data_IF_645279051852
#
_entry.id   IF_645279051852
#
_cell.length_a   1.000
_cell.length_b   1.000
_cell.length_c   1.000
_cell.angle_alpha   90.00
_cell.angle_beta   90.00
_cell.angle_gamma   90.00
#
_symmetry.space_group_name_H-M   'P 1'
#
loop_
_entity.id
_entity.type
_entity.pdbx_description
1 polymer ?
#
# COMPACT_ATOMS: atom_id res chain seq x y z
N UNK A 1 71.99 9.48 -11.80
CA UNK A 1 71.93 8.71 -10.25
C UNK A 1 70.27 8.72 -10.79
N UNK A 2 69.60 7.72 -10.47
CA UNK A 2 68.31 7.22 -9.85
C UNK A 2 68.39 6.60 -8.44
N UNK A 3 67.48 5.83 -7.66
CA UNK A 3 66.12 6.08 -7.79
C UNK A 3 65.57 7.46 -6.45
N UNK A 4 64.66 7.25 -6.40
CA UNK A 4 63.18 6.48 -6.13
C UNK A 4 62.32 7.52 -5.86
N UNK A 5 61.01 6.91 -6.19
CA UNK A 5 60.15 5.92 -5.25
C UNK A 5 59.41 5.92 -4.27
N UNK A 6 57.84 6.17 -4.25
CA UNK A 6 57.25 6.14 -3.59
C UNK A 6 55.42 6.21 -3.69
N UNK A 7 55.00 5.38 -3.90
CA UNK A 7 53.79 4.40 -4.31
C UNK A 7 52.72 4.82 -2.89
N UNK A 8 51.81 5.44 -3.84
CA UNK A 8 50.79 5.90 -2.97
C UNK A 8 49.29 4.82 -3.30
N UNK A 9 49.54 3.41 -2.49
CA UNK A 9 48.48 2.37 -3.09
C UNK A 9 47.44 2.74 -2.45
N UNK A 10 46.31 3.07 -3.19
CA UNK A 10 44.59 3.44 -2.89
C UNK A 10 43.82 2.17 -2.09
N UNK A 11 43.90 2.41 -1.09
CA UNK A 11 43.24 1.16 -0.34
C UNK A 11 41.84 0.78 -0.40
N UNK A 12 41.23 0.12 -1.87
CA UNK A 12 40.11 -0.58 -2.25
C UNK A 12 39.59 -1.43 -0.75
N UNK A 13 38.81 -0.84 -0.12
CA UNK A 13 38.25 -1.35 1.25
C UNK A 13 37.22 -2.48 0.73
N UNK A 14 37.96 -3.12 0.10
CA UNK A 14 36.52 -4.57 -0.53
C UNK A 14 35.85 -4.84 0.57
N UNK A 15 34.64 -4.53 0.25
CA UNK A 15 33.27 -5.27 1.19
C UNK A 15 33.55 -6.77 1.27
N UNK A 16 34.25 -7.35 2.07
CA UNK A 16 34.19 -8.65 2.61
C UNK A 16 32.75 -9.38 2.25
N UNK A 17 32.39 -10.45 1.49
CA UNK A 17 30.86 -10.47 1.67
C UNK A 17 30.74 -11.25 3.00
N UNK A 18 30.20 -11.28 3.99
CA UNK A 18 29.31 -11.56 4.91
C UNK A 18 29.18 -13.21 5.24
N UNK A 19 29.84 -13.98 6.17
CA UNK A 19 30.18 -15.15 6.05
C UNK A 19 28.90 -15.75 5.94
N UNK A 20 28.67 -16.89 5.13
CA UNK A 20 27.26 -17.60 5.75
C UNK A 20 27.15 -17.98 6.97
N UNK A 21 27.52 -18.07 8.32
CA UNK A 21 26.93 -17.68 9.41
C UNK A 21 26.42 -16.64 9.67
N UNK A 22 27.06 -15.49 9.45
CA UNK A 22 26.62 -13.67 9.62
C UNK A 22 25.23 -13.93 8.93
N UNK A 23 25.08 -14.47 7.75
CA UNK A 23 23.77 -14.24 6.70
C UNK A 23 22.23 -15.50 7.21
N UNK A 24 22.73 -16.06 7.71
CA UNK A 24 21.95 -17.09 8.44
C UNK A 24 21.34 -15.99 10.03
N UNK A 25 22.20 -15.55 10.65
CA UNK A 25 21.92 -14.92 11.75
C UNK A 25 21.10 -13.64 11.50
N UNK A 26 21.75 -13.23 10.36
CA UNK A 26 20.69 -12.02 10.10
C UNK A 26 19.01 -12.53 9.37
N UNK A 27 18.90 -13.60 8.77
CA UNK A 27 17.55 -13.70 8.83
C UNK A 27 17.12 -14.68 9.74
N UNK A 28 17.62 -15.18 11.04
CA UNK A 28 16.76 -15.28 12.26
C UNK A 28 16.23 -14.04 12.74
N UNK A 29 17.47 -12.42 12.85
CA UNK A 29 17.39 -12.02 13.35
C UNK A 29 16.23 -11.30 13.18
N UNK A 30 15.86 -10.84 11.38
CA UNK A 30 14.83 -10.40 10.84
C UNK A 30 13.59 -10.72 11.21
N UNK A 31 13.53 -12.16 11.98
CA UNK A 31 11.82 -12.59 12.80
C UNK A 31 11.72 -11.96 14.20
N UNK A 32 13.02 -11.23 14.35
CA UNK A 32 12.41 -10.60 16.06
C UNK A 32 11.40 -9.69 16.11
N UNK A 33 11.03 -9.21 15.22
CA UNK A 33 10.21 -7.80 15.08
C UNK A 33 8.22 -8.46 14.85
N UNK A 34 8.32 -9.63 13.98
CA UNK A 34 7.06 -10.57 14.16
C UNK A 34 7.01 -11.76 15.07
N UNK A 35 7.74 -11.87 15.67
CA UNK A 35 7.85 -13.16 16.72
C UNK A 35 7.29 -11.63 18.07
N UNK A 36 8.00 -10.95 18.33
CA UNK A 36 7.44 -9.53 19.25
C UNK A 36 5.78 -9.66 19.13
N UNK A 37 5.23 -8.90 17.29
CA UNK A 37 4.13 -8.62 17.14
C UNK A 37 2.97 -10.11 17.74
N UNK A 38 3.59 -11.09 17.12
CA UNK A 38 2.86 -12.61 17.82
C UNK A 38 2.84 -12.75 18.98
N UNK A 39 3.73 -12.46 20.40
CA UNK A 39 3.58 -12.37 21.32
C UNK A 39 2.82 -11.50 21.93
N UNK A 40 3.10 -10.26 21.75
CA UNK A 40 1.51 -9.08 22.05
C UNK A 40 0.28 -9.51 21.66
N UNK A 41 0.20 -9.62 20.56
CA UNK A 41 -1.29 -10.49 19.92
C UNK A 41 -1.81 -11.80 20.62
N UNK A 42 -1.29 -12.82 20.67
CA UNK A 42 -1.53 -14.02 21.77
C UNK A 42 -1.30 -13.41 23.49
N UNK A 43 -0.95 -12.79 23.76
CA UNK A 43 -0.84 -12.26 25.17
C UNK A 43 -2.37 -11.52 25.23
N UNK A 44 -2.59 -10.43 24.29
CA UNK A 44 -3.54 -9.64 24.09
C UNK A 44 -5.38 -10.31 24.10
N UNK A 45 -5.10 -11.55 23.63
CA UNK A 45 -6.30 -12.55 22.88
C UNK A 45 -6.52 -13.32 24.43
N UNK A 46 -5.69 -13.85 25.17
CA UNK A 46 -5.27 -14.29 26.64
C UNK A 46 -6.21 -13.16 27.43
N UNK A 47 -5.55 -12.05 27.68
CA UNK A 47 -5.80 -10.91 28.50
C UNK A 47 -7.70 -10.76 27.85
N UNK A 48 -8.07 -10.43 27.20
CA UNK A 48 -9.23 -10.58 26.57
C UNK A 48 -10.20 -10.96 27.08
N UNK A 49 -10.15 -12.49 26.22
CA UNK A 49 -10.83 -13.61 26.11
C UNK A 49 -10.85 -14.27 27.43
N UNK A 50 -9.99 -14.24 28.85
CA UNK A 50 -10.35 -15.45 29.94
C UNK A 50 -9.99 -14.17 30.38
N UNK A 51 -9.50 -12.91 31.01
CA UNK A 51 -8.91 -12.41 31.97
C UNK A 51 -10.28 -11.50 32.31
N UNK A 52 -10.63 -10.45 31.22
CA UNK A 52 -11.44 -9.89 30.50
C UNK A 52 -12.88 -10.51 31.01
N UNK A 53 -12.89 -10.93 30.12
CA UNK A 53 -14.46 -11.66 29.45
C UNK A 53 -15.07 -13.10 30.22
N UNK A 54 -13.87 -13.95 30.53
CA UNK A 54 -14.07 -15.30 31.41
C UNK A 54 -13.95 -14.44 32.68
N UNK A 55 -13.45 -14.13 33.15
CA UNK A 55 -13.12 -14.03 35.05
C UNK A 55 -13.36 -12.39 35.62
N UNK A 56 -13.83 -11.62 34.70
CA UNK A 56 -14.13 -10.18 34.70
C UNK A 56 -15.47 -9.51 34.33
N UNK A 57 -15.54 -9.84 33.51
CA UNK A 57 -17.68 -9.47 33.22
C UNK A 57 -18.24 -10.30 33.85
N UNK A 58 -19.41 -10.30 34.14
CA UNK A 58 -20.89 -11.05 35.08
C UNK A 58 -21.48 -11.41 34.03
N UNK A 59 -21.86 -9.91 33.14
CA UNK A 59 -23.37 -10.11 32.31
C UNK A 59 -22.69 -11.18 31.45
N UNK A 60 -23.48 -12.27 31.09
CA UNK A 60 -23.93 -13.90 29.76
C UNK A 60 -24.04 -12.79 28.76
N UNK A 61 -24.59 -11.72 28.08
CA UNK A 61 -24.89 -11.07 27.23
C UNK A 61 -24.24 -9.80 27.05
N UNK A 62 -23.00 -9.27 27.50
CA UNK A 62 -22.08 -8.93 27.50
C UNK A 62 -21.21 -9.91 27.31
N UNK A 63 -20.62 -10.67 27.76
CA UNK A 63 -20.13 -11.46 27.57
C UNK A 63 -19.84 -12.41 26.05
N UNK A 64 -21.08 -12.55 25.74
CA UNK A 64 -21.72 -13.22 24.21
C UNK A 64 -21.03 -12.50 23.27
N UNK A 65 -21.80 -10.90 23.33
CA UNK A 65 -21.37 -9.52 22.11
C UNK A 65 -20.02 -9.25 21.99
N UNK A 66 -19.26 -9.58 22.98
CA UNK A 66 -17.43 -8.98 23.62
C UNK A 66 -17.22 -10.06 22.59
N UNK A 67 -17.08 -11.10 23.06
CA UNK A 67 -16.44 -12.49 22.23
C UNK A 67 -16.50 -12.62 20.81
N UNK A 68 -18.11 -12.53 20.43
CA UNK A 68 -18.04 -12.89 19.06
C UNK A 68 -17.47 -11.23 18.17
N UNK A 69 -17.46 -10.34 18.16
CA UNK A 69 -17.42 -9.12 18.08
C UNK A 69 -15.57 -9.10 17.78
N UNK A 70 -15.22 -9.48 19.11
CA UNK A 70 -13.69 -9.94 19.21
C UNK A 70 -13.00 -10.96 18.03
N UNK A 71 -13.83 -11.87 18.43
CA UNK A 71 -12.89 -12.84 17.39
C UNK A 71 -13.07 -12.65 15.74
N UNK A 72 -14.17 -12.11 15.37
CA UNK A 72 -14.29 -11.53 14.19
C UNK A 72 -13.49 -10.27 13.56
N UNK A 73 -13.03 -9.66 14.33
CA UNK A 73 -11.86 -8.46 14.46
C UNK A 73 -10.61 -9.24 14.33
N UNK A 74 -10.19 -9.98 15.27
CA UNK A 74 -9.06 -10.86 15.65
C UNK A 74 -8.61 -11.94 14.60
N UNK A 75 -9.44 -12.59 14.03
CA UNK A 75 -9.59 -13.28 12.44
C UNK A 75 -9.37 -12.58 11.70
N UNK A 76 -9.98 -11.30 10.90
CA UNK A 76 -9.45 -10.49 9.98
C UNK A 76 -8.09 -9.76 10.12
N UNK A 77 -7.84 -9.80 11.60
CA UNK A 77 -6.74 -9.29 11.66
C UNK A 77 -5.54 -9.95 11.41
N UNK A 78 -5.46 -11.36 11.83
CA UNK A 78 -4.46 -11.81 11.37
C UNK A 78 -4.28 -12.56 10.36
N UNK A 79 -5.81 -13.04 9.47
CA UNK A 79 -5.40 -13.07 8.11
C UNK A 79 -4.70 -12.10 7.49
N UNK A 80 -5.37 -10.74 7.81
CA UNK A 80 -4.45 -9.94 6.97
C UNK A 80 -3.25 -9.52 7.61
N UNK A 81 -2.67 -9.89 8.66
CA UNK A 81 -1.35 -9.96 8.83
C UNK A 81 -0.92 -11.20 8.46
N UNK A 82 -0.96 -12.12 8.44
CA UNK A 82 -0.45 -13.81 7.42
C UNK A 82 -0.15 -13.27 6.37
N UNK A 83 -1.39 -12.69 5.58
CA UNK A 83 -1.35 -12.65 4.08
C UNK A 83 -0.21 -11.57 3.50
N UNK A 84 0.15 -10.48 4.21
CA UNK A 84 0.89 -9.78 3.93
C UNK A 84 2.63 -10.26 4.95
N UNK A 85 2.27 -10.63 5.79
CA UNK A 85 4.00 -11.75 6.13
C UNK A 85 4.65 -12.39 4.34
N UNK A 86 3.73 -13.60 4.59
CA UNK A 86 3.69 -14.79 3.84
C UNK A 86 3.46 -14.85 2.24
N UNK A 87 2.93 -13.44 1.66
CA UNK A 87 2.43 -13.15 0.05
C UNK A 87 4.16 -12.64 -0.23
N UNK A 88 4.83 -13.61 -1.26
CA UNK A 88 5.95 -13.24 -1.78
C UNK A 88 5.98 -11.82 -2.37
N UNK A 89 7.22 -11.17 -2.77
CA UNK A 89 6.92 -9.64 -3.26
C UNK A 89 7.11 -10.44 -4.95
N UNK A 90 6.07 -9.53 -6.03
CA UNK A 90 6.33 -10.06 -7.27
C UNK A 90 7.24 -8.96 -7.47
N UNK A 91 8.53 -10.25 -8.13
CA UNK A 91 9.32 -9.54 -9.30
C UNK A 91 9.29 -9.39 -10.82
N UNK A 92 9.81 -8.63 -11.76
CA UNK A 92 9.78 -8.53 -13.04
C UNK A 92 9.61 -9.99 -13.38
N UNK A 93 9.22 -9.94 -14.64
CA UNK A 93 9.30 -11.23 -15.50
C UNK A 93 10.70 -11.20 -16.34
N UNK A 94 11.05 -11.97 -17.16
CA UNK A 94 11.89 -12.55 -17.47
C UNK A 94 12.43 -11.77 -18.91
N UNK A 95 11.21 -11.06 -19.35
CA UNK A 95 11.46 -10.11 -20.36
C UNK A 95 12.21 -8.54 -19.99
N UNK A 96 11.86 -8.73 -18.49
CA UNK A 96 13.11 -7.40 -18.74
C UNK A 96 14.51 -7.69 -18.24
N UNK A 97 14.86 -8.99 -18.04
CA UNK A 97 15.84 -9.67 -18.01
C UNK A 97 16.92 -8.75 -19.10
N UNK A 98 18.15 -8.54 -19.28
CA UNK A 98 19.05 -8.44 -20.69
C UNK A 98 19.22 -10.27 -20.74
N UNK A 99 19.14 -9.95 -22.81
CA UNK A 99 19.61 -11.06 -23.14
C UNK A 99 20.89 -11.44 -23.11
N UNK A 100 21.59 -12.87 -23.11
CA UNK A 100 22.55 -13.54 -22.71
C UNK A 100 23.66 -12.39 -23.70
N UNK A 101 23.67 -12.12 -25.04
CA UNK A 101 24.53 -11.10 -25.78
C UNK A 101 24.05 -9.46 -25.16
N UNK A 102 23.38 -9.34 -25.07
CA UNK A 102 23.78 -7.29 -24.36
C UNK A 102 23.77 -7.68 -23.27
N UNK A 103 24.24 -8.50 -22.43
CA UNK A 103 24.45 -8.97 -20.53
C UNK A 103 26.17 -8.72 -21.13
N UNK A 104 26.45 -9.75 -22.03
CA UNK A 104 28.35 -10.00 -22.36
C UNK A 104 28.54 -8.43 -22.78
N UNK A 105 27.66 -7.85 -23.28
CA UNK A 105 28.18 -6.38 -24.43
C UNK A 105 28.17 -5.56 -23.31
N UNK A 106 27.28 -5.39 -22.20
CA UNK A 106 27.28 -4.68 -21.19
C UNK A 106 28.44 -4.53 -20.50
N UNK A 107 28.58 -6.37 -19.77
CA UNK A 107 30.30 -6.23 -18.71
C UNK A 107 31.23 -5.81 -19.62
N UNK A 108 31.18 -6.27 -20.86
CA UNK A 108 32.30 -6.02 -21.43
C UNK A 108 33.00 -4.60 -22.46
N UNK A 109 31.52 -3.47 -21.84
CA UNK A 109 31.93 -2.10 -22.53
C UNK A 109 32.26 -1.45 -20.94
N UNK A 110 33.39 -0.37 -21.35
CA UNK A 110 33.95 0.18 -19.69
C UNK A 110 33.28 1.80 -19.96
N UNK A 111 32.73 2.13 -21.09
CA UNK A 111 31.97 3.54 -21.15
C UNK A 111 30.88 3.54 -20.79
N UNK A 112 30.34 4.37 -19.42
CA UNK A 112 29.26 4.44 -19.10
C UNK A 112 27.91 4.75 -20.06
N UNK A 113 28.03 5.68 -21.01
CA UNK A 113 27.48 6.10 -22.54
C UNK A 113 26.86 5.11 -23.17
N UNK A 114 28.16 4.09 -23.16
CA UNK A 114 27.51 2.84 -24.63
C UNK A 114 27.25 2.04 -23.52
N UNK A 115 27.53 2.09 -22.58
CA UNK A 115 26.83 0.94 -21.52
C UNK A 115 25.21 1.28 -21.56
N UNK A 116 24.59 2.61 -21.21
CA UNK A 116 23.34 3.14 -21.72
C UNK A 116 23.01 2.96 -23.05
N UNK A 117 23.66 3.39 -24.36
CA UNK A 117 22.92 2.59 -25.40
C UNK A 117 22.44 1.29 -25.53
N UNK A 118 23.39 0.03 -24.99
CA UNK A 118 22.74 -0.79 -24.98
C UNK A 118 21.16 -0.60 -23.97
N UNK A 119 21.39 -0.52 -23.06
CA UNK A 119 20.51 -0.68 -22.22
C UNK A 119 18.90 0.06 -22.87
N UNK A 120 19.17 1.20 -23.67
CA UNK A 120 18.03 2.34 -24.57
C UNK A 120 17.48 0.88 -25.30
N UNK A 121 18.32 0.10 -26.19
CA UNK A 121 17.98 -0.46 -27.30
C UNK A 121 17.31 -1.79 -26.40
N UNK A 122 17.86 -2.51 -25.41
CA UNK A 122 17.03 -3.54 -24.74
C UNK A 122 15.67 -3.21 -23.55
N UNK A 123 15.43 -1.89 -23.87
CA UNK A 123 14.69 -1.33 -23.30
C UNK A 123 13.49 -0.82 -24.01
N UNK A 124 13.62 -0.33 -25.60
CA UNK A 124 12.83 -0.27 -26.58
C UNK A 124 11.26 -0.69 -26.63
N UNK A 125 11.44 -1.83 -26.56
CA UNK A 125 10.58 -2.99 -26.93
C UNK A 125 9.71 -3.35 -25.49
N UNK A 126 10.29 -2.37 -24.22
CA UNK A 126 9.61 -2.37 -22.99
C UNK A 126 8.79 -1.45 -22.23
N UNK A 127 7.47 -1.88 -21.73
CA UNK A 127 6.64 -0.54 -21.24
C UNK A 127 7.23 0.11 -20.39
N UNK A 128 8.15 1.03 -20.51
CA UNK A 128 9.04 1.75 -19.39
C UNK A 128 8.63 3.52 -19.90
N UNK A 129 8.54 4.04 -18.99
CA UNK A 129 8.45 4.87 -19.09
C UNK A 129 8.76 6.07 -18.28
N UNK A 130 9.70 5.71 -17.28
CA UNK A 130 10.25 6.09 -16.10
C UNK A 130 11.81 6.29 -16.70
N UNK A 131 12.92 7.42 -16.09
CA UNK A 131 14.15 7.11 -15.95
C UNK A 131 15.02 7.48 -14.82
N UNK A 132 15.80 7.99 -14.41
CA UNK A 132 16.86 7.95 -13.56
C UNK A 132 16.36 9.72 -13.56
N UNK A 133 16.82 10.60 -12.54
CA UNK A 133 17.32 12.05 -12.72
C UNK A 133 18.11 12.27 -13.55
N UNK A 134 19.17 11.36 -14.74
CA UNK A 134 19.92 12.01 -15.52
C UNK A 134 19.45 11.59 -16.49
N UNK A 135 18.59 11.27 -16.63
CA UNK A 135 18.02 10.29 -18.15
C UNK A 135 18.00 9.32 -18.59
N UNK A 136 18.75 8.47 -17.70
CA UNK A 136 19.53 7.13 -17.57
C UNK A 136 18.16 6.22 -17.48
N UNK A 137 18.85 4.83 -18.26
CA UNK A 137 17.46 3.75 -18.22
C UNK A 137 17.28 3.15 -16.51
N UNK A 138 16.44 2.84 -16.52
CA UNK A 138 16.52 1.89 -14.73
C UNK A 138 17.07 0.61 -14.64
N UNK A 139 18.74 0.64 -14.45
CA UNK A 139 19.31 -0.49 -14.89
C UNK A 139 19.31 -1.40 -13.14
N UNK A 140 19.32 -2.67 -12.98
CA UNK A 140 19.96 -3.23 -11.88
C UNK A 140 21.04 -3.80 -11.64
N UNK A 141 22.06 -3.45 -11.42
CA UNK A 141 23.46 -4.58 -11.64
C UNK A 141 23.49 -6.01 -10.61
N UNK A 142 22.70 -5.84 -9.03
CA UNK A 142 22.55 -7.33 -8.86
C UNK A 142 21.46 -7.89 -9.22
N UNK A 143 20.07 -7.91 -9.81
CA UNK A 143 19.68 -8.40 -10.67
C UNK A 143 19.44 -8.64 -12.65
N UNK A 144 20.33 -8.01 -12.51
CA UNK A 144 20.73 -7.71 -13.85
C UNK A 144 19.60 -7.67 -15.08
N UNK A 145 18.54 -6.68 -14.41
CA UNK A 145 17.46 -6.39 -15.43
C UNK A 145 17.57 -5.30 -15.68
N UNK A 146 16.55 -4.07 -15.87
CA UNK A 146 15.75 -3.31 -16.61
C UNK A 146 14.80 -2.65 -15.59
N UNK A 147 14.77 -2.11 -14.59
CA UNK A 147 13.88 -2.31 -13.92
C UNK A 147 12.40 -1.35 -14.85
N UNK A 148 11.40 -2.25 -14.72
CA UNK A 148 9.60 -1.84 -14.64
C UNK A 148 9.41 -0.43 -14.12
N UNK A 149 8.42 0.22 -14.48
CA UNK A 149 7.91 1.31 -13.84
C UNK A 149 7.99 0.66 -12.56
N UNK A 150 8.00 1.96 -11.50
CA UNK A 150 7.43 1.52 -9.80
C UNK A 150 8.44 0.34 -9.44
N UNK A 151 9.41 -0.08 -10.23
CA UNK A 151 10.35 -1.43 -9.59
C UNK A 151 11.43 -1.00 -8.94
N UNK A 152 11.64 -0.94 -7.68
CA UNK A 152 13.21 -1.11 -7.20
C UNK A 152 13.56 -2.04 -6.41
N UNK A 153 15.27 -2.07 -6.68
CA UNK A 153 15.41 -3.28 -5.88
C UNK A 153 15.79 -2.94 -4.32
N UNK A 154 14.82 -4.18 -3.05
CA UNK A 154 15.21 -4.28 -1.89
C UNK A 154 16.82 -4.83 -1.59
N UNK A 155 17.82 -4.16 -1.02
CA UNK A 155 19.00 -5.00 -0.26
C UNK A 155 18.61 -6.23 0.90
N UNK A 156 17.13 -5.88 1.45
CA UNK A 156 16.96 -6.82 2.65
C UNK A 156 16.23 -7.74 2.13
N UNK A 157 15.87 -7.91 1.11
CA UNK A 157 15.29 -8.75 -0.04
C UNK A 157 16.10 -9.57 -0.85
N UNK A 158 17.03 -8.59 -0.74
CA UNK A 158 18.14 -9.15 -2.22
C UNK A 158 17.54 -9.23 -3.69
N UNK A 159 16.60 -8.44 -3.93
CA UNK A 159 15.60 -8.64 -5.21
C UNK A 159 14.69 -7.47 -5.72
N UNK A 160 14.62 -7.29 -6.82
CA UNK A 160 13.69 -6.65 -7.74
C UNK A 160 12.07 -6.53 -7.07
N UNK A 161 11.67 -5.79 -6.28
CA UNK A 161 10.26 -5.89 -6.04
C UNK A 161 9.65 -4.89 -7.03
N UNK A 162 8.08 -5.27 -7.37
CA UNK A 162 7.20 -4.41 -8.45
C UNK A 162 6.11 -3.38 -7.73
N UNK A 163 6.17 -2.44 -8.30
CA UNK A 163 5.57 -0.85 -7.07
C UNK A 163 6.07 -1.31 -6.23
N UNK A 164 7.56 -1.33 -5.80
CA UNK A 164 8.08 -0.96 -4.39
C UNK A 164 7.69 0.14 -3.78
N UNK A 165 7.06 -0.05 -2.27
CA UNK A 165 6.53 1.14 -1.27
C UNK A 165 7.56 1.10 0.05
N UNK A 166 7.66 -0.23 0.64
CA UNK A 166 8.60 -0.13 1.47
C UNK A 166 9.37 -1.72 2.11
N UNK A 167 10.28 -1.46 2.72
CA UNK A 167 10.75 -2.59 3.01
C UNK A 167 9.95 -2.56 5.01
N UNK A 168 9.30 -3.78 5.13
CA UNK A 168 8.82 -3.26 6.79
C UNK A 168 9.02 -4.84 7.49
N UNK A 169 10.03 -4.71 8.45
CA UNK A 169 10.18 -5.20 9.78
C UNK A 169 9.08 -5.96 10.43
N UNK A 170 8.28 -5.07 10.65
CA UNK A 170 7.26 -5.89 11.41
C UNK A 170 6.28 -6.94 10.58
N UNK A 171 6.92 -7.18 9.49
CA UNK A 171 6.02 -8.27 8.91
C UNK A 171 7.11 -8.99 8.12
N UNK A 172 8.52 -8.89 8.61
CA UNK A 172 9.69 -9.46 7.67
C UNK A 172 9.51 -9.63 6.03
N UNK A 173 9.03 -8.63 5.54
CA UNK A 173 8.99 -8.47 4.38
C UNK A 173 8.76 -7.41 3.36
N UNK A 174 9.10 -7.08 2.14
CA UNK A 174 8.53 -6.00 1.48
C UNK A 174 7.35 -5.65 1.04
N UNK A 175 6.90 -4.48 1.01
CA UNK A 175 5.33 -3.99 0.93
C UNK A 175 5.37 -3.47 -0.68
N UNK A 176 4.64 -4.42 -1.50
CA UNK A 176 5.01 -3.96 -2.82
C UNK A 176 3.61 -4.34 -3.51
N UNK A 177 3.65 -4.42 -5.29
CA UNK A 177 2.48 -4.92 -5.97
C UNK A 177 1.88 -6.19 -5.25
N UNK A 178 2.02 -7.52 -4.82
CA UNK A 178 1.68 -8.22 -4.62
C UNK A 178 0.99 -8.50 -3.44
N UNK A 179 1.16 -7.56 -2.34
CA UNK A 179 1.00 -7.36 -1.22
C UNK A 179 0.11 -6.25 -0.53
N UNK A 180 0.64 -5.14 -0.77
CA UNK A 180 0.07 -3.81 -1.02
C UNK A 180 -1.65 -3.64 -0.06
N UNK A 181 -2.34 -4.09 -0.84
CA UNK A 181 -3.59 -4.56 -0.28
C UNK A 181 -3.93 -5.27 1.05
N UNK A 182 -3.01 -6.61 1.25
CA UNK A 182 -3.28 -6.91 2.42
C UNK A 182 -2.46 -6.19 3.63
N UNK A 183 -1.21 -5.40 3.36
CA UNK A 183 -0.96 -4.26 4.35
C UNK A 183 -1.95 -3.49 4.79
N UNK A 184 -2.64 -2.68 3.74
CA UNK A 184 -3.35 -1.75 3.89
C UNK A 184 -4.39 -2.42 4.67
N UNK A 185 -5.35 -3.89 4.49
CA UNK A 185 -6.12 -4.18 5.60
C UNK A 185 -5.54 -4.63 6.55
N UNK A 186 -4.36 -5.20 6.63
CA UNK A 186 -3.73 -5.13 8.01
C UNK A 186 -3.54 -3.52 8.71
N UNK A 187 -3.51 -2.51 8.40
CA UNK A 187 -3.51 -1.50 9.46
C UNK A 187 -4.70 -0.93 9.39
N UNK A 188 -5.57 -1.31 8.37
CA UNK A 188 -7.69 -1.04 9.05
C UNK A 188 -7.79 -2.41 10.30
N UNK A 189 -7.52 -3.30 10.20
CA UNK A 189 -7.80 -4.41 10.89
C UNK A 189 -6.98 -4.36 12.24
N UNK A 190 -6.30 -4.10 12.44
CA UNK A 190 -5.35 -3.37 13.37
C UNK A 190 -5.73 -2.15 14.29
N UNK A 191 -6.00 -1.41 13.29
CA UNK A 191 -7.29 -0.26 14.00
C UNK A 191 -8.37 -0.52 14.75
N UNK A 192 -9.10 -1.23 14.09
CA UNK A 192 -10.42 -1.88 15.21
C UNK A 192 -10.35 -2.82 15.64
N UNK A 193 -9.10 -3.60 15.07
CA UNK A 193 -8.92 -4.40 16.95
C UNK A 193 -8.47 -3.58 18.13
N UNK A 194 -7.42 -2.88 17.79
CA UNK A 194 -7.31 -1.85 18.63
C UNK A 194 -8.61 -1.00 19.55
N UNK A 195 -9.34 -0.67 18.59
CA UNK A 195 -10.20 0.09 18.67
C UNK A 195 -11.08 -0.34 20.06
N UNK A 196 -11.23 -1.13 19.46
CA UNK A 196 -12.74 -2.39 19.96
C UNK A 196 -11.81 -2.90 21.57
N UNK A 197 -10.96 -3.02 21.45
CA UNK A 197 -9.99 -3.67 22.72
C UNK A 197 -10.27 -2.55 23.48
N UNK A 198 -9.60 -1.16 23.42
CA UNK A 198 -9.36 -0.07 24.01
C UNK A 198 -10.37 0.45 24.55
N UNK A 199 -11.96 0.35 24.01
CA UNK A 199 -13.32 1.06 24.21
C UNK A 199 -13.86 0.34 25.37
N UNK A 200 -14.11 -1.08 24.93
CA UNK A 200 -14.77 -2.12 25.53
C UNK A 200 -13.73 -2.35 26.99
N UNK A 201 -12.55 -1.79 27.03
CA UNK A 201 -11.24 -2.10 28.17
C UNK A 201 -11.72 -0.85 28.88
N UNK A 202 -12.08 0.29 28.43
CA UNK A 202 -12.50 1.52 29.18
C UNK A 202 -13.19 1.72 30.49
N UNK A 203 -14.17 1.06 30.27
CA UNK A 203 -15.51 1.21 31.79
C UNK A 203 -14.71 0.00 32.73
N UNK A 204 -13.93 -0.73 32.14
CA UNK A 204 -13.07 -1.51 33.33
C UNK A 204 -11.75 -1.40 34.07
N UNK A 205 -11.09 -0.51 32.72
CA UNK A 205 -10.31 0.58 33.49
C UNK A 205 -10.61 1.20 34.82
N UNK A 206 -11.56 1.98 34.35
CA UNK A 206 -12.12 3.19 35.09
C UNK A 206 -12.59 2.46 36.44
N UNK A 207 -13.48 1.39 36.40
CA UNK A 207 -13.71 0.84 37.65
C UNK A 207 -12.28 0.07 37.97
N UNK A 208 -11.28 -0.73 37.70
CA UNK A 208 -10.02 -0.81 38.53
C UNK A 208 -9.26 0.12 39.14
N UNK A 209 -9.37 1.56 38.38
CA UNK A 209 -8.37 2.52 38.90
C UNK A 209 -9.50 2.99 40.06
N UNK A 210 -10.73 3.36 39.86
CA UNK A 210 -11.46 4.02 40.78
C UNK A 210 -11.85 3.31 42.12
N UNK A 211 -11.50 1.88 42.22
CA UNK A 211 -11.74 0.69 42.77
C UNK A 211 -10.09 1.00 43.81
N UNK A 212 -9.45 1.08 43.27
CA UNK A 212 -7.85 1.05 43.92
C UNK A 212 -7.70 2.44 44.58
N UNK A 213 -8.75 3.70 44.04
CA UNK A 213 -7.89 4.70 44.95
C UNK A 213 -8.98 4.30 45.99
N UNK A 214 -10.31 4.00 46.27
CA UNK A 214 -10.41 3.66 47.64
C UNK A 214 -10.17 2.77 48.17
N UNK A 215 -9.83 1.85 48.11
CA UNK A 215 -8.94 0.50 48.40
C UNK A 215 -7.99 0.89 49.04
N UNK A 216 -7.01 1.97 48.47
CA UNK A 216 -5.65 2.79 48.99
C UNK A 216 -6.04 3.81 49.81
N UNK A 217 -7.04 3.90 50.43
CA UNK A 217 -7.87 5.17 51.47
C UNK A 217 -8.37 3.71 52.71
N UNK A 218 -8.60 2.59 52.24
CA UNK A 218 -9.31 2.45 53.63
C UNK A 218 -8.98 0.39 53.15
N UNK A 219 -7.92 0.53 54.47
CA UNK A 219 -6.78 -0.76 54.83
C UNK A 219 -8.27 -1.89 54.91
N UNK A 220 -8.49 -3.16 53.73
CA UNK A 220 -9.29 -4.02 53.79
C UNK A 220 -8.53 -5.63 53.04
N UNK A 221 -8.62 -7.00 53.45
CA UNK A 221 -8.06 -7.77 53.43
C UNK A 221 -8.58 -8.74 51.85
N UNK A 222 -6.94 -9.55 51.56
CA UNK A 222 -6.82 -10.57 51.35
C UNK A 222 -7.46 -11.74 49.90
N UNK A 223 -8.79 -10.62 49.57
CA UNK A 223 -9.38 -11.97 48.08
C UNK A 223 -8.52 -11.24 47.21
N UNK A 224 -7.16 -10.97 47.25
CA UNK A 224 -6.55 -9.92 45.82
C UNK A 224 -6.08 -10.84 44.95
N UNK A 225 -5.77 -11.58 44.88
CA UNK A 225 -4.71 -12.83 44.00
C UNK A 225 -5.28 -12.64 43.06
N UNK A 226 -6.91 -13.03 42.33
CA UNK A 226 -7.70 -13.44 41.52
C UNK A 226 -8.30 -11.85 40.94
N UNK A 227 -8.08 -11.03 41.48
CA UNK A 227 -8.07 -9.60 41.72
C UNK A 227 -7.26 -8.68 40.82
N UNK A 228 -5.97 -8.75 41.44
CA UNK A 228 -4.86 -8.42 41.04
C UNK A 228 -4.12 -9.11 39.70
N UNK A 229 -4.25 -10.05 39.00
CA UNK A 229 -4.14 -10.60 38.23
C UNK A 229 -4.78 -10.53 37.01
N UNK A 230 -5.97 -10.22 37.34
CA UNK A 230 -7.02 -10.07 36.20
C UNK A 230 -6.84 -7.93 36.01
N UNK A 231 -6.47 -7.13 36.81
CA UNK A 231 -6.59 -6.39 36.51
C UNK A 231 -5.18 -5.72 36.19
N UNK A 232 -3.98 -6.24 36.53
CA UNK A 232 -2.60 -6.36 35.43
C UNK A 232 -2.88 -6.28 34.11
N UNK A 233 -3.33 -7.62 33.38
CA UNK A 233 -3.61 -7.48 32.19
C UNK A 233 -4.38 -6.76 31.49
N UNK A 234 -5.76 -5.96 32.00
CA UNK A 234 -6.80 -5.43 31.87
C UNK A 234 -6.50 -3.80 32.14
N UNK A 235 -5.66 -3.39 33.06
CA UNK A 235 -4.80 -2.07 32.78
C UNK A 235 -3.90 -1.89 31.63
N UNK A 236 -2.60 -2.96 31.22
CA UNK A 236 -1.51 -2.87 30.40
C UNK A 236 -2.17 -3.02 29.15
N UNK A 237 -3.84 -4.06 28.96
CA UNK A 237 -4.40 -4.13 27.79
C UNK A 237 -4.83 -3.01 27.18
N UNK A 238 -5.45 -1.99 27.89
CA UNK A 238 -5.54 -0.59 27.49
C UNK A 238 -5.15 0.19 26.99
N UNK A 239 -3.57 0.37 27.43
CA UNK A 239 -2.48 1.30 27.19
C UNK A 239 -2.12 0.99 26.09
N UNK A 240 -1.66 -0.63 26.27
CA UNK A 240 -1.14 -1.47 24.57
C UNK A 240 -2.35 -0.89 23.27
N UNK A 241 -3.37 -1.29 23.41
CA UNK A 241 -4.20 -1.08 22.85
C UNK A 241 -4.13 0.17 22.32
N UNK A 242 -4.61 1.06 23.11
CA UNK A 242 -4.48 2.77 23.10
C UNK A 242 -2.98 3.23 22.11
N UNK A 243 -1.87 3.00 22.74
CA UNK A 243 -0.95 3.36 21.88
C UNK A 243 -0.53 2.65 20.27
N UNK A 244 -0.94 1.33 19.84
CA UNK A 244 -1.05 0.88 19.42
C UNK A 244 -1.67 1.38 18.27
N UNK A 245 -3.24 1.67 18.75
CA UNK A 245 -4.25 2.68 17.99
C UNK A 245 -3.94 4.03 17.20
N UNK A 246 -3.16 4.90 18.45
CA UNK A 246 -3.14 5.87 17.97
C UNK A 246 -1.63 6.09 17.15
N UNK A 247 -0.32 5.15 17.17
CA UNK A 247 0.69 5.09 16.23
C UNK A 247 0.10 4.50 14.69
N UNK A 248 -0.78 3.29 14.66
CA UNK A 248 -1.35 3.20 13.67
C UNK A 248 -2.68 3.65 12.18
N UNK A 249 -2.88 4.52 13.66
CA UNK A 249 -3.90 5.51 12.75
C UNK A 249 -3.34 6.49 11.94
N UNK A 250 -1.95 7.42 11.99
CA UNK A 250 -1.06 8.30 11.83
C UNK A 250 -0.45 7.47 10.55
N UNK A 251 -0.37 5.95 10.29
CA UNK A 251 0.18 5.37 9.12
C UNK A 251 -0.85 5.23 8.20
N UNK A 252 -1.69 4.45 8.97
CA UNK A 252 -2.87 4.38 8.27
C UNK A 252 -3.57 5.25 7.27
N UNK A 253 -3.40 6.62 7.90
CA UNK A 253 -4.12 7.87 7.13
C UNK A 253 -3.27 8.28 6.16
N UNK A 254 -1.79 8.27 6.42
CA UNK A 254 -0.88 8.56 5.26
C UNK A 254 -1.18 7.50 4.01
N UNK A 255 -1.21 6.35 4.30
CA UNK A 255 -1.08 5.10 3.25
C UNK A 255 -2.64 5.27 2.85
N UNK A 256 -3.84 6.14 3.19
CA UNK A 256 -4.82 6.43 2.51
C UNK A 256 -4.73 7.33 1.72
N UNK A 257 -4.04 8.39 1.50
CA UNK A 257 -3.54 9.60 1.13
C UNK A 257 -2.82 9.39 0.16
N UNK A 258 -1.59 8.23 0.14
CA UNK A 258 -1.00 7.44 -0.90
C UNK A 258 -1.90 7.21 -1.99
N UNK A 259 -2.53 5.92 -1.79
CA UNK A 259 -3.84 5.14 -2.52
C UNK A 259 -4.57 6.37 -3.32
N UNK A 260 -4.84 6.93 -2.59
CA UNK A 260 -5.77 8.26 -3.22
C UNK A 260 -5.16 9.22 -4.07
N UNK A 261 -3.50 9.30 -4.33
CA UNK A 261 -3.26 10.16 -5.15
C UNK A 261 -2.10 8.80 -6.19
N UNK A 262 -2.39 7.47 -5.80
CA UNK A 262 -1.63 5.87 -6.78
C UNK A 262 -0.33 6.73 -6.86
N UNK A 263 0.32 7.11 -5.29
CA UNK A 263 2.02 6.97 -4.87
C UNK A 263 2.26 5.92 -4.32
N UNK A 264 3.40 5.54 -4.34
CA UNK A 264 4.46 4.87 -2.97
C UNK A 264 4.69 5.88 -2.48
N UNK A 265 5.42 4.95 -1.01
CA UNK A 265 5.99 5.69 -0.23
C UNK A 265 7.17 6.80 -0.75
N UNK A 266 8.25 6.07 -1.88
CA UNK A 266 9.16 5.99 -2.40
C UNK A 266 8.98 7.30 -3.12
N UNK A 267 8.62 7.24 -4.15
CA UNK A 267 7.44 8.20 -4.81
C UNK A 267 7.14 9.72 -4.53
N UNK A 268 6.19 9.41 -3.27
CA UNK A 268 6.05 10.57 -2.29
C UNK A 268 6.65 11.59 -2.18
N UNK A 269 8.56 10.73 -1.88
CA UNK A 269 9.81 11.51 -1.70
C UNK A 269 10.19 11.54 -2.52
N UNK A 270 10.21 10.87 -3.98
CA UNK A 270 11.03 11.18 -5.30
C UNK A 270 9.93 11.21 -6.14
N UNK A 271 9.84 12.28 -6.81
CA UNK A 271 9.08 12.09 -7.91
C UNK A 271 9.54 11.35 -8.84
N UNK A 272 8.34 10.12 -9.92
CA UNK A 272 9.41 9.38 -10.76
C UNK A 272 9.56 10.80 -12.07
N UNK A 273 10.80 10.11 -12.44
CA UNK A 273 11.17 11.01 -14.08
C UNK A 273 10.49 10.70 -14.93
N UNK A 274 9.51 11.61 -15.49
CA UNK A 274 9.24 10.73 -16.92
C UNK A 274 10.06 12.16 -18.28
N UNK A 275 9.47 11.37 -19.38
CA UNK A 275 9.85 12.04 -20.59
C UNK A 275 9.74 13.10 -20.64
N UNK A 276 8.78 14.08 -19.86
CA UNK A 276 8.47 15.30 -19.60
C UNK A 276 9.39 16.38 -18.50
N UNK A 277 9.62 15.02 -17.14
CA UNK A 277 10.08 15.92 -16.41
C UNK A 277 9.73 14.75 -15.18
N UNK A 278 9.89 15.32 -13.81
CA UNK A 278 9.77 15.03 -12.74
C UNK A 278 8.07 15.03 -12.12
N UNK A 279 7.14 14.19 -12.31
CA UNK A 279 5.89 14.04 -12.24
C UNK A 279 5.03 13.25 -10.59
N UNK A 280 5.12 13.84 -9.58
CA UNK A 280 4.43 13.13 -8.68
C UNK A 280 3.15 12.23 -8.65
N UNK A 281 2.12 13.31 -9.75
CA UNK A 281 0.87 12.52 -10.36
C UNK A 281 0.62 12.32 -11.85
N UNK A 282 2.10 11.59 -12.26
CA UNK A 282 1.66 10.65 -13.48
C UNK A 282 1.61 9.15 -13.52
N UNK A 283 1.41 8.59 -12.37
CA UNK A 283 0.40 7.66 -12.63
C UNK A 283 -0.99 7.69 -11.70
N UNK A 284 -1.12 8.72 -11.63
CA UNK A 284 -3.20 9.23 -11.00
C UNK A 284 -3.58 9.06 -11.51
N UNK A 285 -4.86 8.75 -11.76
CA UNK A 285 -6.04 8.12 -12.55
C UNK A 285 -7.50 8.76 -12.45
N UNK A 286 -7.15 9.81 -10.89
CA UNK A 286 -7.96 9.97 -9.93
C UNK A 286 -8.64 9.04 -8.64
N UNK A 287 -9.24 9.77 -8.33
CA UNK A 287 -9.14 8.57 -6.74
C UNK A 287 -9.79 7.63 -6.60
N UNK A 288 -11.43 7.58 -7.19
CA UNK A 288 -11.92 6.51 -7.58
C UNK A 288 -11.06 5.22 -8.50
N UNK A 289 -10.52 5.91 -9.36
CA UNK A 289 -9.82 4.66 -10.06
C UNK A 289 -8.47 4.52 -9.78
N UNK A 290 -7.80 5.42 -8.60
CA UNK A 290 -6.12 4.91 -7.79
C UNK A 290 -6.72 3.99 -6.71
N UNK A 291 -7.88 3.82 -6.21
CA UNK A 291 -8.81 2.81 -5.03
C UNK A 291 -8.85 1.60 -6.09
N UNK A 292 -9.35 1.57 -6.76
CA UNK A 292 -9.60 0.07 -8.11
C UNK A 292 -8.33 -0.21 -8.13
N UNK A 293 -7.26 0.09 -8.80
CA UNK A 293 -6.14 0.19 -8.81
C UNK A 293 -5.47 -1.13 -7.65
N UNK A 294 -5.82 -0.54 -6.47
CA UNK A 294 -4.89 -1.77 -5.26
C UNK A 294 -6.06 -2.60 -5.01
N UNK A 295 -7.45 -2.28 -4.80
CA UNK A 295 -8.90 -3.12 -4.41
C UNK A 295 -9.53 -3.76 -5.34
N UNK A 296 -9.24 -3.88 -6.36
CA UNK A 296 -10.21 -4.40 -7.57
C UNK A 296 -11.71 -3.29 -7.86
N UNK A 297 -12.07 -4.45 -9.02
CA UNK A 297 -13.43 -3.71 -9.23
C UNK A 297 -14.66 -3.79 -8.81
N UNK A 298 -14.21 -5.97 -7.95
CA UNK A 298 -15.59 -6.44 -7.05
C UNK A 298 -15.62 -5.79 -5.91
N UNK A 299 -15.94 -4.97 -5.19
CA UNK A 299 -16.36 -4.16 -3.82
C UNK A 299 -16.37 -5.61 -2.95
N UNK A 300 -17.24 -6.45 -3.06
CA UNK A 300 -17.09 -7.58 -2.15
C UNK A 300 -16.20 -7.78 -1.96
N UNK A 301 -15.17 -8.26 -2.38
CA UNK A 301 -13.80 -8.76 -1.82
C UNK A 301 -12.53 -7.56 -1.44
N UNK A 302 -13.32 -6.17 -1.42
CA UNK A 302 -12.56 -4.67 -1.00
C UNK A 302 -11.49 -5.05 0.68
N UNK A 303 -12.71 -5.63 1.15
CA UNK A 303 -12.39 -5.66 2.75
C UNK A 303 -11.85 -7.37 3.15
N UNK A 304 -11.70 -8.57 2.30
CA UNK A 304 -11.08 -9.47 2.19
C UNK A 304 -9.43 -9.76 1.98
N UNK A 305 -8.46 -10.14 2.57
CA UNK A 305 -7.30 -10.48 2.41
C UNK A 305 -7.42 -11.52 1.08
N UNK A 306 -7.74 -11.30 -0.37
CA UNK A 306 -8.02 -12.11 -0.65
C UNK A 306 -7.02 -11.07 -2.19
N UNK A 307 -6.55 -11.47 -3.10
CA UNK A 307 -5.60 -10.77 -4.25
C UNK A 307 -6.95 -9.87 -5.58
N UNK A 308 -6.59 -8.92 -5.19
CA UNK A 308 -7.75 -8.08 -6.41
C UNK A 308 -6.55 -6.71 -6.89
N UNK A 309 -5.85 -6.76 -7.03
CA UNK A 309 -5.08 -5.13 -7.39
C UNK A 309 -5.17 -5.55 -8.33
N UNK A 310 -5.14 -4.46 -9.74
CA UNK A 310 -5.52 -4.46 -11.21
C UNK A 310 -3.73 -4.55 -11.62
N UNK A 311 -3.48 -4.73 -12.81
CA UNK A 311 -2.39 -4.65 -13.57
C UNK A 311 -1.83 -6.22 -13.18
N UNK A 312 -0.09 -6.00 -13.72
CA UNK A 312 0.68 -7.28 -13.46
C UNK A 312 2.01 -6.75 -12.43
N UNK A 313 2.07 -5.38 -12.50
CA UNK A 313 2.73 -4.53 -11.48
C UNK A 313 4.33 -4.20 -12.16
N UNK A 314 4.46 -4.81 -13.76
CA UNK A 314 5.01 -4.32 -14.82
C UNK A 314 4.81 -2.98 -15.49
N UNK A 315 3.98 -3.18 -16.29
CA UNK A 315 3.01 -1.88 -16.28
C UNK A 315 1.92 -1.03 -15.46
N UNK A 316 1.81 -0.14 -15.62
CA UNK A 316 1.22 1.16 -15.02
C UNK A 316 0.32 2.13 -15.93
N UNK A 317 -0.88 2.20 -16.29
CA UNK A 317 -1.47 3.35 -16.25
C UNK A 317 -0.62 4.79 -16.09
N UNK A 318 -0.50 5.35 -17.03
CA UNK A 318 -0.14 6.87 -17.12
C UNK A 318 -1.06 8.05 -17.47
N UNK A 319 -1.18 9.22 -16.71
CA UNK A 319 -1.56 10.22 -16.81
C UNK A 319 -1.90 10.79 -17.87
N UNK A 320 -0.26 10.79 -18.83
CA UNK A 320 0.01 11.17 -19.99
C UNK A 320 -0.15 10.45 -21.28
N UNK A 321 0.05 9.21 -20.95
CA UNK A 321 -0.52 8.74 -22.35
C UNK A 321 -1.33 8.19 -22.69
N UNK A 322 -2.60 8.79 -22.30
CA UNK A 322 -4.03 9.18 -22.30
C UNK A 322 -3.78 10.10 -23.28
N UNK A 323 -3.31 11.18 -23.48
CA UNK A 323 -2.89 12.78 -24.21
C UNK A 323 -2.18 12.53 -25.38
N UNK A 324 -2.64 11.26 -26.30
CA UNK A 324 -1.79 11.01 -27.68
C UNK A 324 -2.89 11.16 -28.36
N UNK A 325 -3.62 12.52 -29.30
CA UNK A 325 -4.47 12.31 -30.32
C UNK A 325 -3.92 12.14 -31.72
N UNK A 326 -2.78 11.47 -31.91
CA UNK A 326 -2.13 10.82 -33.14
C UNK A 326 -2.82 9.41 -33.07
N UNK A 327 -3.25 8.79 -32.37
CA UNK A 327 -3.60 7.40 -32.53
C UNK A 327 -4.94 7.04 -32.42
N UNK A 328 -5.59 8.37 -32.47
CA UNK A 328 -7.44 8.28 -33.04
C UNK A 328 -7.43 8.89 -34.49
N UNK A 329 -6.71 9.02 -35.15
CA UNK A 329 -6.60 9.10 -36.61
C UNK A 329 -6.37 7.97 -36.95
N UNK A 330 -6.03 7.32 -36.70
CA UNK A 330 -5.30 6.33 -37.33
C UNK A 330 -5.90 4.79 -37.11
N UNK A 331 -7.32 4.13 -37.35
CA UNK A 331 -8.52 3.44 -37.14
C UNK A 331 -8.97 3.76 -38.33
N UNK A 332 -9.29 3.40 -39.52
CA UNK A 332 -10.36 2.68 -40.21
C UNK A 332 -10.42 1.72 -40.75
N UNK A 333 -11.45 0.61 -41.20
CA UNK A 333 -11.85 -1.02 -40.27
C UNK A 333 -11.42 -1.63 -41.66
N UNK A 334 -10.31 -2.32 -41.33
CA UNK A 334 -9.72 -3.73 -41.94
C UNK A 334 -9.05 -4.94 -41.59
N UNK A 335 -9.27 -5.52 -40.91
CA UNK A 335 -9.02 -6.79 -41.18
C UNK A 335 -8.82 -7.60 -39.52
N UNK A 336 -9.88 -8.45 -39.48
CA UNK A 336 -10.71 -9.21 -38.90
C UNK A 336 -10.19 -10.69 -39.24
N UNK A 337 -8.90 -11.59 -39.17
CA UNK A 337 -8.61 -12.84 -39.38
C UNK A 337 -7.25 -13.18 -38.53
N UNK A 338 -7.62 -14.43 -37.78
CA UNK A 338 -6.66 -15.57 -37.16
C UNK A 338 -5.29 -14.72 -36.08
N UNK A 339 -5.21 -15.44 -35.09
CA UNK A 339 -4.72 -16.87 -34.60
C UNK A 339 -4.85 -17.31 -33.45
N UNK A 340 -5.17 -18.29 -33.22
CA UNK A 340 -5.55 -18.52 -31.24
C UNK A 340 -4.68 -19.87 -30.68
N UNK A 341 -4.67 -19.61 -29.81
CA UNK A 341 -4.01 -21.07 -28.97
C UNK A 341 -3.13 -20.77 -28.13
N UNK A 342 -2.58 -21.17 -26.87
CA UNK A 342 -2.66 -20.72 -25.74
C UNK A 342 -1.27 -20.98 -24.54
N UNK A 343 -1.06 -20.39 -23.55
CA UNK A 343 -0.55 -20.10 -22.24
C UNK A 343 -0.83 -19.27 -21.46
N UNK A 344 -0.99 -19.76 -20.19
CA UNK A 344 -1.68 -18.28 -18.98
C UNK A 344 -1.06 -19.23 -17.91
N UNK A 345 -0.58 -18.40 -16.76
CA UNK A 345 -1.47 -17.90 -16.08
C UNK A 345 -1.18 -16.34 -14.89
N UNK A 346 -2.17 -15.63 -15.57
CA UNK A 346 -2.92 -14.74 -15.08
C UNK A 346 -4.34 -14.00 -15.29
N UNK A 347 -5.28 -13.31 -14.93
CA UNK A 347 -6.14 -13.65 -16.28
C UNK A 347 -6.10 -11.60 -16.56
N UNK A 348 -5.63 -11.66 -17.85
CA UNK A 348 -5.84 -10.73 -18.80
C UNK A 348 -7.15 -10.82 -19.91
N UNK A 349 -8.03 -9.50 -19.16
CA UNK A 349 -9.16 -9.29 -19.99
C UNK A 349 -9.16 -8.01 -20.60
N UNK A 350 -9.78 -7.20 -21.78
CA UNK A 350 -9.46 -5.94 -21.95
C UNK A 350 -10.89 -5.22 -21.41
N UNK A 351 -10.95 -3.97 -20.95
CA UNK A 351 -12.25 -3.65 -20.27
C UNK A 351 -13.37 -3.17 -21.11
N UNK A 352 -14.36 -4.03 -20.90
CA UNK A 352 -15.59 -3.97 -21.32
C UNK A 352 -16.23 -2.75 -21.26
N UNK A 353 -16.66 -2.24 -22.27
CA UNK A 353 -17.90 -1.00 -22.85
C UNK A 353 -18.71 -0.98 -21.43
N UNK A 354 -19.11 -0.10 -20.66
CA UNK A 354 -20.24 -0.02 -20.27
C UNK A 354 -21.47 0.84 -20.51
N UNK A 355 -22.25 0.47 -21.55
CA UNK A 355 -23.30 0.62 -22.35
C UNK A 355 -24.96 0.79 -21.37
N UNK A 356 -25.01 2.14 -20.58
CA UNK A 356 -25.72 2.63 -20.05
C UNK A 356 -27.12 3.32 -21.03
N UNK A 357 -27.78 2.74 -21.76
CA UNK A 357 -28.58 3.44 -22.63
C UNK A 357 -30.14 3.27 -21.48
N UNK A 358 -30.36 3.92 -20.66
CA UNK A 358 -31.81 4.63 -20.43
C UNK A 358 -31.73 5.88 -20.63
N UNK A 359 -33.15 6.57 -20.60
CA UNK A 359 -33.33 7.93 -20.57
C UNK A 359 -33.12 8.51 -21.60
N UNK A 360 -33.21 7.89 -22.99
CA UNK A 360 -33.38 8.90 -24.60
C UNK A 360 -34.39 8.07 -25.10
N UNK A 361 -35.65 8.86 -24.93
CA UNK A 361 -36.47 8.38 -26.01
C UNK A 361 -37.63 9.81 -26.41
N UNK A 362 -37.75 10.11 -27.55
CA UNK A 362 -38.45 11.41 -27.58
C UNK A 362 -39.73 11.88 -27.61
N UNK A 363 -40.12 12.82 -27.34
CA UNK A 363 -41.41 13.03 -28.47
C UNK A 363 -41.96 14.44 -28.45
N UNK A 364 -41.44 14.83 -30.00
CA UNK A 364 -41.43 15.78 -30.77
C UNK A 364 -43.26 16.51 -30.41
N UNK A 365 -43.14 17.56 -30.18
CA UNK A 365 -44.63 18.37 -30.72
C UNK A 365 -43.99 19.83 -31.56
N UNK A 366 -45.24 19.88 -32.23
CA UNK A 366 -44.77 21.45 -33.42
C UNK A 366 -45.72 22.37 -33.18
N UNK A 367 -45.47 23.24 -33.71
CA UNK A 367 -46.40 24.66 -33.96
C UNK A 367 -47.09 25.99 -33.02
N UNK A 368 -46.40 26.72 -33.47
CA UNK A 368 -47.22 28.43 -33.78
C UNK A 368 -48.34 28.79 -32.91
N UNK A 369 -48.81 29.73 -32.21
CA UNK A 369 -49.64 31.03 -31.90
C UNK A 369 -49.37 32.48 -31.66
N UNK A 370 -49.90 33.00 -31.90
CA UNK A 370 -49.50 34.52 -31.58
C UNK A 370 -50.57 35.06 -30.83
N UNK A 371 -49.77 36.74 -30.55
CA UNK A 371 -50.58 37.61 -29.78
C UNK A 371 -51.04 37.96 -28.45
N UNK A 372 -50.60 39.23 -28.15
CA UNK A 372 -51.32 39.66 -26.88
C UNK A 372 -51.11 40.30 -25.57
N UNK A 373 -50.78 41.59 -25.35
CA UNK A 373 -50.73 42.58 -23.96
C UNK A 373 -51.63 41.90 -22.65
N UNK A 374 -51.03 42.83 -21.20
CA UNK A 374 -51.00 43.71 -20.66
C UNK A 374 -50.51 43.73 -19.68
N UNK A 375 -50.12 44.86 -19.14
CA UNK A 375 -50.07 45.66 -17.67
C UNK A 375 -50.09 44.89 -16.77
N UNK A 376 -49.20 45.40 -15.26
CA UNK A 376 -48.67 46.23 -14.40
C UNK A 376 -48.01 46.22 -13.44
N UNK A 377 -46.80 47.26 -13.40
CA UNK A 377 -46.37 47.87 -12.30
C UNK A 377 -46.20 47.44 -10.83
N UNK A 378 -44.59 47.99 -10.55
CA UNK A 378 -44.23 47.40 -9.34
C UNK A 378 -42.33 48.07 -9.05
N UNK A 379 -42.51 49.16 -8.06
CA UNK A 379 -41.10 50.00 -8.21
C UNK A 379 -40.02 49.65 -7.06
N UNK A 380 -38.63 49.42 -7.46
CA UNK A 380 -37.56 49.65 -7.05
C UNK A 380 -37.97 49.41 -5.49
N UNK A 381 -36.98 48.79 -4.94
CA UNK A 381 -35.25 49.90 -4.73
C UNK A 381 -34.25 48.51 -4.28
N UNK A 382 -32.85 49.04 -4.90
CA UNK A 382 -31.53 48.59 -4.33
C UNK A 382 -31.34 49.11 -3.08
N UNK A 383 -30.24 47.99 -2.57
CA UNK A 383 -29.54 48.49 -1.33
C UNK A 383 -28.06 47.55 -1.53
N UNK A 384 -26.84 47.97 -2.01
CA UNK A 384 -25.84 47.78 -1.67
C UNK A 384 -25.02 48.65 -0.74
N UNK A 385 -24.25 47.83 0.11
CA UNK A 385 -23.41 48.21 1.00
C UNK A 385 -22.07 47.09 1.31
N UNK A 386 -20.93 47.63 1.34
CA UNK A 386 -19.44 46.86 1.33
C UNK A 386 -18.78 47.86 2.10
N UNK A 387 -18.15 47.15 3.33
CA UNK A 387 -16.34 47.66 3.61
C UNK A 387 -15.95 48.21 4.93
N UNK A 388 -15.62 47.38 5.28
CA UNK A 388 -14.31 47.40 6.58
C UNK A 388 -14.27 48.28 7.83
N UNK A 389 -13.97 47.87 8.28
CA UNK A 389 -13.37 48.01 10.15
C UNK A 389 -12.31 46.47 10.13
#
# INVERSE_FOLDING_TARGET
MAPAGGGGGGSTAGKMAPSHVLKCCQKVLAWVPVAFIALVVAWSYYAYVVELCVFTITSTGEKVVYLVIFHLSFVMFVWSYWKTIFTSPASPSNEFCLSKSDKEQYEKEERPESQQEILRRAAKDLPVYTTTTSRAIRYCDRCQLIKPDRCHHCSACDLCVLKMDHHCPWVNNCVGFSNYKFFLLFLFYSLLYCLFVASTVLQYFIKFWTLCRRKSAENCPKNELLDTRAKFHVLFLFFVAAMFFISILSLFSYHCWLVGKNRSTIEAFRAPMFRNGPDKNGFSLGCSKNLREVFGDEKKYWLLPIFTSLGDGCNFPTRLVIMDPEQLAASSPNELAKSSSPSQPFPIRPLSESQNRLLANENQWVEAGSEDENIKSGVKKHIVVSLES
#
